data_IF_752002579310
#
_entry.id   IF_752002579310
#
_cell.length_a   1.000
_cell.length_b   1.000
_cell.length_c   1.000
_cell.angle_alpha   90.00
_cell.angle_beta   90.00
_cell.angle_gamma   90.00
#
_symmetry.space_group_name_H-M   'P 1'
#
loop_
_entity.id
_entity.type
_entity.pdbx_description
1 polymer ?
#
# COMPACT_ATOMS: atom_id res chain seq x y z
N UNK A 1 3.30 -35.41 3.57
CA UNK A 1 2.68 -34.40 4.03
C UNK A 1 2.43 -33.23 2.79
N UNK A 2 1.24 -33.04 2.55
CA UNK A 2 0.77 -32.64 1.11
C UNK A 2 0.03 -31.08 1.88
N UNK A 3 1.45 -30.25 1.77
CA UNK A 3 0.50 -29.03 2.47
C UNK A 3 -0.88 -28.33 1.70
N UNK A 4 -1.89 -27.92 2.39
CA UNK A 4 -3.30 -28.00 1.75
C UNK A 4 -3.04 -26.79 0.83
N UNK A 5 -3.31 -26.82 -0.61
CA UNK A 5 -3.11 -25.39 -1.50
C UNK A 5 -3.66 -24.58 -0.74
N UNK A 6 -4.58 -24.20 0.14
CA UNK A 6 -4.97 -23.29 1.00
C UNK A 6 -4.40 -22.79 1.92
N UNK A 7 -2.94 -23.10 2.13
CA UNK A 7 -2.47 -22.71 3.20
C UNK A 7 -1.02 -22.37 2.88
N UNK A 8 -0.86 -22.25 1.09
CA UNK A 8 0.17 -21.85 0.66
C UNK A 8 0.45 -20.56 0.65
N UNK A 9 1.43 -19.49 0.66
CA UNK A 9 1.51 -18.23 0.22
C UNK A 9 1.30 -17.84 -1.29
N UNK A 10 1.83 -18.92 -2.00
CA UNK A 10 1.58 -18.84 -3.43
C UNK A 10 0.86 -18.66 -3.94
N UNK A 11 -0.40 -19.91 -3.37
CA UNK A 11 -1.52 -20.22 -4.11
C UNK A 11 -2.64 -18.36 -3.22
N UNK A 12 -2.28 -18.26 -2.58
CA UNK A 12 -3.62 -16.86 -1.78
C UNK A 12 -3.19 -15.78 -2.75
N UNK A 13 -1.27 -15.33 -3.52
CA UNK A 13 -0.88 -14.24 -3.96
C UNK A 13 -1.71 -14.83 -5.49
N UNK A 14 -1.92 -16.04 -5.91
CA UNK A 14 -2.35 -16.12 -7.36
C UNK A 14 -3.63 -15.26 -7.33
N UNK A 15 -4.46 -16.10 -6.41
CA UNK A 15 -5.82 -15.65 -6.17
C UNK A 15 -5.90 -14.06 -5.89
N UNK A 16 -5.11 -13.49 -4.81
CA UNK A 16 -5.33 -11.45 -5.36
C UNK A 16 -4.55 -11.32 -6.36
N UNK A 17 -4.16 -12.00 -7.45
CA UNK A 17 -3.59 -11.33 -8.93
C UNK A 17 -4.67 -11.45 -9.37
N UNK A 18 -5.50 -12.72 -9.88
CA UNK A 18 -5.94 -12.98 -10.67
C UNK A 18 -7.45 -11.86 -10.28
N UNK A 19 -7.95 -11.34 -8.97
CA UNK A 19 -8.91 -10.70 -8.52
C UNK A 19 -9.11 -9.04 -8.46
N UNK A 20 -7.33 -9.22 -8.29
CA UNK A 20 -6.83 -7.11 -8.41
C UNK A 20 -7.01 -7.09 -10.04
N UNK A 21 -6.71 -7.74 -10.48
CA UNK A 21 -6.79 -7.47 -12.09
C UNK A 21 -8.21 -7.06 -12.88
N UNK A 22 -8.90 -8.06 -12.28
CA UNK A 22 -10.81 -7.77 -13.04
C UNK A 22 -11.07 -6.57 -11.72
N UNK A 23 -10.79 -6.40 -10.75
CA UNK A 23 -11.02 -4.92 -10.24
C UNK A 23 -10.22 -3.60 -10.99
N UNK A 24 -9.52 -3.69 -11.79
CA UNK A 24 -9.27 -2.69 -12.17
C UNK A 24 -9.22 -2.70 -13.76
N UNK A 25 -10.33 -3.71 -14.60
CA UNK A 25 -10.98 -3.31 -15.53
C UNK A 25 -11.98 -2.31 -15.32
N UNK A 26 -11.97 -1.47 -16.17
CA UNK A 26 -12.69 -0.55 -16.18
C UNK A 26 -14.43 -0.92 -17.05
N UNK A 27 -14.19 -1.98 -17.95
CA UNK A 27 -15.66 -2.65 -18.59
C UNK A 27 -16.29 -3.20 -17.12
N UNK A 28 -16.04 -3.83 -16.00
CA UNK A 28 -16.64 -4.10 -15.07
C UNK A 28 -17.78 -3.52 -14.36
N UNK A 29 -17.55 -1.92 -14.63
CA UNK A 29 -18.42 -0.93 -13.38
C UNK A 29 -18.38 -1.08 -11.77
N UNK A 30 -19.35 -0.94 -11.21
CA UNK A 30 -20.44 -1.73 -10.13
C UNK A 30 -19.25 -2.70 -10.19
N UNK A 31 -19.22 -3.91 -10.39
CA UNK A 31 -18.65 -4.94 -10.12
C UNK A 31 -16.76 -5.39 -9.61
N UNK A 32 -16.23 -4.04 -10.47
CA UNK A 32 -14.67 -3.99 -9.69
C UNK A 32 -14.85 -3.71 -8.28
N UNK A 33 -15.89 -3.50 -7.32
CA UNK A 33 -15.74 -3.60 -6.01
C UNK A 33 -15.75 -4.99 -5.39
N UNK A 34 -16.44 -5.93 -6.04
CA UNK A 34 -16.79 -6.93 -5.29
C UNK A 34 -15.31 -7.84 -6.02
N UNK A 35 -14.97 -7.90 -7.04
CA UNK A 35 -13.54 -7.95 -7.22
C UNK A 35 -12.44 -7.71 -6.09
N UNK A 36 -12.36 -6.35 -6.18
CA UNK A 36 -11.81 -5.66 -5.28
C UNK A 36 -11.69 -6.02 -3.57
N UNK A 37 -12.32 -6.41 -3.32
CA UNK A 37 -12.75 -6.97 -1.81
C UNK A 37 -12.25 -8.26 -2.03
N UNK A 38 -12.61 -9.29 -2.71
CA UNK A 38 -12.09 -10.55 -3.09
C UNK A 38 -10.60 -10.78 -3.10
N UNK A 39 -9.85 -9.86 -3.68
CA UNK A 39 -8.46 -9.62 -3.68
C UNK A 39 -8.27 -8.98 -2.10
N UNK A 40 -8.67 -8.06 -1.50
CA UNK A 40 -8.26 -7.62 -0.45
C UNK A 40 -8.37 -9.13 0.72
N UNK A 41 -9.63 -10.07 0.41
CA UNK A 41 -9.23 -11.15 1.26
C UNK A 41 -8.43 -12.18 0.95
N UNK A 42 -8.40 -12.48 -0.51
CA UNK A 42 -7.39 -13.12 -0.81
C UNK A 42 -5.96 -12.99 0.02
N UNK A 43 -5.20 -11.42 -0.06
CA UNK A 43 -4.22 -10.71 0.55
C UNK A 43 -4.27 -11.02 2.01
N UNK A 44 -5.57 -10.80 2.54
CA UNK A 44 -5.18 -11.14 4.16
C UNK A 44 -4.92 -12.77 4.19
N UNK A 45 -5.73 -13.99 3.46
CA UNK A 45 -5.18 -15.04 3.77
C UNK A 45 -3.74 -15.13 3.59
N UNK A 46 -2.71 -14.66 2.50
CA UNK A 46 -1.87 -14.76 2.58
C UNK A 46 -0.80 -14.52 3.17
N UNK A 47 -0.97 -13.29 3.61
CA UNK A 47 -0.51 -12.73 5.49
C UNK A 47 -0.37 -13.83 6.00
N UNK A 48 -1.72 -14.16 6.83
CA UNK A 48 -2.01 -15.22 7.40
C UNK A 48 -1.20 -16.58 6.82
N UNK A 49 -0.80 -17.00 6.14
CA UNK A 49 -0.28 -18.00 5.48
C UNK A 49 1.80 -17.56 5.74
N UNK A 50 2.20 -16.34 5.50
CA UNK A 50 2.84 -16.10 6.18
C UNK A 50 3.68 -14.88 5.33
N UNK A 51 2.77 -14.09 4.04
CA UNK A 51 3.30 -13.23 3.52
C UNK A 51 4.12 -12.32 4.18
N UNK A 52 4.93 -11.30 4.03
CA UNK A 52 5.76 -10.11 4.52
C UNK A 52 4.38 -8.85 4.78
N UNK A 53 4.75 -8.52 5.76
CA UNK A 53 3.45 -7.56 6.08
C UNK A 53 3.72 -5.93 5.10
N UNK A 54 4.50 -5.72 5.02
CA UNK A 54 5.03 -4.75 4.06
C UNK A 54 5.18 -5.12 2.62
N UNK A 55 5.46 -6.37 2.37
CA UNK A 55 5.20 -7.07 0.74
C UNK A 55 3.54 -6.76 0.76
N UNK A 56 2.43 -6.92 1.40
CA UNK A 56 1.18 -7.00 1.67
C UNK A 56 0.53 -6.08 1.70
N UNK A 57 1.37 -4.70 2.36
CA UNK A 57 0.75 -3.69 2.55
C UNK A 57 1.19 -2.42 1.04
N UNK A 58 1.95 -2.96 0.82
CA UNK A 58 2.75 -2.45 -0.64
C UNK A 58 1.57 -2.76 -1.92
N UNK A 59 1.00 -4.11 -1.60
CA UNK A 59 -0.11 -4.43 -2.74
C UNK A 59 -1.22 -4.14 -2.48
N UNK A 60 -1.75 -4.06 -0.87
CA UNK A 60 -2.53 -3.20 -0.80
C UNK A 60 -3.05 -2.20 -1.05
N UNK A 61 -2.29 -1.38 -0.39
CA UNK A 61 -2.06 -0.05 -1.18
C UNK A 61 -2.29 0.83 -2.36
N UNK A 62 -1.85 0.26 -3.28
CA UNK A 62 -1.73 0.30 -4.50
C UNK A 62 -3.13 -0.03 -5.30
N UNK A 63 -3.30 -1.28 -4.79
CA UNK A 63 -5.08 -1.03 -5.29
C UNK A 63 -5.79 -0.35 -4.98
N UNK A 64 -6.07 0.20 -2.87
CA UNK A 64 -6.96 1.51 -3.01
C UNK A 64 -6.99 2.34 -3.44
N UNK A 65 -5.65 2.85 -3.69
CA UNK A 65 -5.34 4.55 -4.26
C UNK A 65 -5.57 4.31 -5.99
N UNK A 66 -5.66 3.21 -6.37
CA UNK A 66 -5.75 2.99 -8.20
C UNK A 66 -7.69 2.99 -8.15
N UNK A 67 -7.99 2.33 -7.30
CA UNK A 67 -9.46 2.04 -6.70
C UNK A 67 -10.11 3.62 -6.48
N UNK A 68 -9.12 4.02 -6.05
CA UNK A 68 -10.06 5.51 -4.75
C UNK A 68 -10.07 6.46 -6.42
N UNK A 69 -8.38 6.79 -7.16
CA UNK A 69 -9.05 7.60 -8.41
C UNK A 69 -9.20 7.60 -9.58
N UNK A 70 -9.98 5.79 -9.98
CA UNK A 70 -10.96 5.60 -10.92
C UNK A 70 -12.31 5.25 -10.62
N UNK A 71 -12.64 5.22 -9.05
CA UNK A 71 -14.60 4.66 -8.55
C UNK A 71 -14.32 6.55 -7.73
N UNK A 72 -13.68 6.85 -7.97
CA UNK A 72 -13.97 8.26 -6.72
C UNK A 72 -13.80 7.14 -5.23
N UNK A 73 -13.69 8.91 -4.39
CA UNK A 73 -14.07 8.31 -2.73
C UNK A 73 -15.15 7.81 -2.70
N UNK A 74 -15.46 7.02 -1.49
CA UNK A 74 -16.84 7.14 -0.60
C UNK A 74 -16.24 6.72 0.61
N UNK A 75 -17.80 6.81 1.57
CA UNK A 75 -16.83 6.50 2.96
C UNK A 75 -16.81 4.86 3.05
N UNK A 76 -16.84 4.03 1.78
CA UNK A 76 -16.01 3.01 2.42
C UNK A 76 -14.50 2.90 3.07
N UNK A 77 -14.06 2.15 4.37
CA UNK A 77 -12.53 1.57 4.21
C UNK A 77 -11.91 1.78 3.34
N UNK A 78 -12.17 0.66 2.19
CA UNK A 78 -11.93 0.16 0.89
C UNK A 78 -11.76 1.60 -0.07
N UNK A 79 -12.35 2.46 -0.17
CA UNK A 79 -12.41 3.95 -1.08
C UNK A 79 -12.14 4.95 -0.53
N UNK A 80 -11.63 4.83 0.86
CA UNK A 80 -11.99 6.16 1.86
C UNK A 80 -10.63 6.43 1.54
N UNK A 81 -9.68 7.80 0.98
CA UNK A 81 -8.66 8.21 0.95
C UNK A 81 -7.99 8.66 2.26
N UNK A 82 -8.60 9.31 2.92
CA UNK A 82 -8.48 9.65 4.72
C UNK A 82 -7.60 8.62 4.90
N UNK A 83 -8.47 7.35 5.03
CA UNK A 83 -8.51 5.96 5.75
C UNK A 83 -7.05 5.31 5.32
N UNK A 84 -6.69 5.53 3.68
CA UNK A 84 -6.16 5.26 3.03
C UNK A 84 -4.38 5.76 3.57
N UNK A 85 -4.64 6.97 3.76
CA UNK A 85 -3.50 7.98 4.25
C UNK A 85 -2.66 7.21 5.44
N UNK A 86 -3.75 7.51 6.79
CA UNK A 86 -3.51 6.92 8.07
C UNK A 86 -3.14 5.21 8.13
N UNK A 87 -3.28 4.65 7.25
CA UNK A 87 -3.21 3.31 6.89
C UNK A 87 -1.22 3.10 6.68
N UNK A 88 -1.18 4.23 5.72
CA UNK A 88 0.05 4.18 4.57
C UNK A 88 1.10 4.74 5.83
N UNK A 89 0.92 5.95 6.84
CA UNK A 89 1.83 6.50 7.96
C UNK A 89 1.98 5.44 8.71
N UNK A 90 1.07 4.55 9.41
CA UNK A 90 1.28 3.60 10.15
C UNK A 90 2.01 2.41 10.23
N UNK A 91 2.51 2.67 7.88
CA UNK A 91 3.09 1.11 7.93
C UNK A 91 4.66 1.45 8.02
N UNK A 92 4.82 2.74 7.75
CA UNK A 92 6.19 3.30 7.54
C UNK A 92 7.08 2.22 8.58
N UNK A 93 8.42 1.95 8.43
CA UNK A 93 9.31 1.79 9.32
C UNK A 93 10.19 2.34 9.84
N UNK A 94 9.75 3.44 9.91
CA UNK A 94 10.85 4.57 10.25
C UNK A 94 9.89 6.30 10.56
N UNK A 95 10.15 6.42 11.43
CA UNK A 95 9.72 7.97 12.01
C UNK A 95 10.59 9.36 10.50
N UNK A 96 9.58 10.39 10.57
CA UNK A 96 10.23 10.69 9.22
C UNK A 96 11.16 11.44 9.67
N UNK A 97 11.76 12.17 10.89
CA UNK A 97 13.26 12.66 11.21
C UNK A 97 13.96 11.69 10.97
N UNK A 98 14.15 10.60 11.14
CA UNK A 98 15.31 9.26 11.11
C UNK A 98 15.17 9.30 9.72
N UNK A 99 13.93 9.03 8.87
CA UNK A 99 14.45 8.59 7.51
C UNK A 99 14.79 9.70 6.48
N UNK A 100 14.76 10.99 7.09
CA UNK A 100 15.60 12.25 6.75
C UNK A 100 16.86 12.78 6.98
N UNK A 101 17.19 12.24 7.92
CA UNK A 101 18.48 11.60 8.46
C UNK A 101 19.40 11.12 7.53
N UNK A 102 18.63 9.81 7.00
CA UNK A 102 19.39 8.52 6.73
C UNK A 102 19.24 8.76 5.23
N UNK A 103 18.72 9.67 4.42
CA UNK A 103 18.33 10.01 3.02
C UNK A 103 19.47 10.98 2.90
N UNK A 104 19.61 11.68 3.68
CA UNK A 104 20.85 12.61 3.13
C UNK A 104 22.26 12.47 2.69
N UNK A 105 22.30 10.87 3.45
CA UNK A 105 23.87 10.51 2.93
C UNK A 105 23.40 8.77 3.03
N UNK A 106 22.15 8.16 2.39
CA UNK A 106 22.48 7.05 2.33
C UNK A 106 23.14 6.11 1.74
N UNK A 107 24.28 6.56 0.75
CA UNK A 107 24.84 5.66 0.41
C UNK A 107 25.96 5.00 1.82
N UNK A 108 26.14 5.98 2.94
CA UNK A 108 27.15 5.62 4.17
C UNK A 108 26.09 5.18 4.99
N UNK A 109 25.11 4.72 4.81
CA UNK A 109 24.38 4.34 5.77
C UNK A 109 24.45 2.89 5.85
N UNK A 110 23.72 2.08 7.09
CA UNK A 110 24.08 0.41 7.10
C UNK A 110 22.74 0.00 6.49
N UNK A 111 22.78 -1.07 5.95
CA UNK A 111 21.77 -2.04 5.18
C UNK A 111 20.39 -2.07 5.86
N UNK A 112 20.44 -1.92 6.41
CA UNK A 112 19.38 -2.33 7.45
C UNK A 112 18.60 -0.89 7.31
N UNK A 113 19.24 0.48 6.98
CA UNK A 113 18.65 1.54 7.18
C UNK A 113 18.14 1.97 5.54
N UNK A 114 18.70 1.44 4.73
CA UNK A 114 18.79 1.46 3.52
C UNK A 114 17.58 0.93 2.85
N UNK A 115 17.03 -0.20 3.98
CA UNK A 115 15.98 -1.26 3.31
C UNK A 115 14.94 -0.28 3.94
N UNK A 116 15.50 -0.13 5.28
CA UNK A 116 13.84 0.89 5.84
C UNK A 116 13.65 2.15 5.00
N UNK A 117 14.47 2.67 4.23
CA UNK A 117 14.11 3.81 3.29
C UNK A 117 13.17 3.49 2.04
N UNK A 118 14.00 1.98 1.49
CA UNK A 118 13.35 1.62 0.22
C UNK A 118 11.82 1.24 0.62
N UNK A 119 11.70 0.86 1.49
CA UNK A 119 10.21 0.38 2.02
C UNK A 119 9.07 1.47 2.23
N UNK A 120 9.84 2.51 2.96
CA UNK A 120 9.10 3.81 3.36
C UNK A 120 9.21 4.43 1.33
N UNK A 121 9.70 4.41 0.84
CA UNK A 121 9.34 4.88 -0.85
C UNK A 121 8.59 4.12 -1.33
N UNK A 122 8.39 2.59 -1.24
CA UNK A 122 7.31 2.19 -1.61
C UNK A 122 6.31 2.31 -1.11
N UNK A 123 6.04 2.09 -0.39
CA UNK A 123 4.78 2.09 0.92
C UNK A 123 4.11 3.27 0.34
N UNK A 124 4.98 4.60 -0.02
CA UNK A 124 4.47 6.03 0.04
C UNK A 124 4.30 6.12 -1.52
N UNK A 125 4.46 5.12 -2.37
CA UNK A 125 4.19 5.45 -3.46
C UNK A 125 2.32 5.62 -3.81
N UNK A 126 1.79 5.21 -3.68
CA UNK A 126 0.26 4.99 -3.43
C UNK A 126 -0.49 6.17 -2.50
N UNK A 127 0.63 6.82 -1.94
CA UNK A 127 0.10 8.35 -1.35
C UNK A 127 -0.17 9.36 -2.62
N UNK A 128 1.00 9.69 -3.21
CA UNK A 128 0.93 10.64 -4.87
C UNK A 128 0.13 10.73 -5.32
N UNK A 129 -1.01 9.05 -5.33
CA UNK A 129 -2.35 9.07 -6.33
C UNK A 129 -3.47 9.07 -5.82
N UNK A 130 -3.68 9.53 -4.28
CA UNK A 130 -4.83 9.70 -3.46
C UNK A 130 -4.29 11.17 -2.85
N UNK A 131 -3.31 12.23 -3.31
CA UNK A 131 -3.08 13.15 -2.59
C UNK A 131 -4.11 14.08 -3.10
N UNK A 132 -4.56 14.20 -4.48
CA UNK A 132 -5.94 15.51 -4.84
C UNK A 132 -7.41 14.76 -4.18
N UNK A 133 -7.65 13.49 -3.81
CA UNK A 133 -8.98 13.06 -3.21
C UNK A 133 -8.59 13.27 -1.69
N UNK A 134 -7.44 13.37 -0.97
CA UNK A 134 -7.39 13.86 0.50
C UNK A 134 -8.21 15.49 0.78
N UNK A 135 -8.60 15.10 2.21
CA UNK A 135 -9.52 16.32 2.90
C UNK A 135 -8.34 16.55 3.39
N UNK A 136 -8.40 18.08 3.80
CA UNK A 136 -7.38 19.23 4.62
C UNK A 136 -7.23 19.00 5.77
N UNK A 137 -6.45 17.68 6.65
CA UNK A 137 -6.84 17.07 7.72
C UNK A 137 -5.03 17.06 7.86
N UNK A 138 -4.49 17.36 9.41
CA UNK A 138 -3.12 16.88 9.86
C UNK A 138 -2.72 15.81 9.45
N UNK A 139 -3.54 14.56 9.01
CA UNK A 139 -3.05 13.42 8.63
C UNK A 139 -2.23 13.99 6.60
N UNK A 140 -3.00 14.45 6.30
CA UNK A 140 -3.04 15.44 4.71
C UNK A 140 -1.55 15.97 4.85
N UNK A 141 -1.18 16.89 5.76
CA UNK A 141 0.23 17.40 5.72
C UNK A 141 1.32 16.62 6.49
N UNK A 142 1.15 15.81 7.26
CA UNK A 142 2.12 14.64 7.28
C UNK A 142 2.40 13.98 6.46
N UNK A 143 1.51 13.60 5.38
CA UNK A 143 1.88 13.14 4.05
C UNK A 143 2.44 13.32 3.07
N UNK A 144 2.48 14.77 3.10
CA UNK A 144 3.11 16.12 2.49
C UNK A 144 4.70 16.06 2.84
N UNK A 145 4.91 16.50 3.75
CA UNK A 145 6.16 16.03 4.62
C UNK A 145 6.82 14.48 3.76
N UNK A 146 6.27 13.64 3.91
CA UNK A 146 7.18 12.45 3.37
C UNK A 146 6.64 12.43 1.91
N UNK A 147 5.85 12.91 1.13
CA UNK A 147 6.10 12.66 -0.39
C UNK A 147 6.76 13.92 -0.56
N UNK A 148 7.60 14.82 -0.17
CA UNK A 148 9.07 15.44 0.12
C UNK A 148 9.92 14.88 0.15
N UNK A 149 10.14 13.99 1.23
CA UNK A 149 11.12 12.93 1.34
C UNK A 149 11.12 12.18 0.54
N UNK A 150 9.98 11.92 -0.20
CA UNK A 150 9.87 10.39 -0.89
C UNK A 150 11.15 10.37 -2.29
N UNK A 151 11.39 11.64 -3.11
CA UNK A 151 12.04 11.88 -4.25
C UNK A 151 13.26 11.92 -3.57
N UNK A 152 13.77 12.10 -2.57
CA UNK A 152 15.32 12.12 -2.39
C UNK A 152 15.56 10.28 -1.69
N UNK A 153 14.71 10.18 -1.36
CA UNK A 153 14.93 8.03 -1.08
C UNK A 153 15.87 7.42 -2.03
N UNK A 154 16.21 6.42 -2.08
CA UNK A 154 17.07 5.55 -2.71
C UNK A 154 15.77 4.51 -3.36
#
# INVERSE_FOLDING_TARGET
>A
MVDHPSESVNHWLGVWEVNSLHACRAELGEGRRAWAETAMYALARAEAAGLDAIAANVRRFNLRAYLIDSLGSTRSPLLNPDALAIDILAALPAELENAAEWAADWRQRPHKQLLALRQCKNLLAPAEIIRSHLSETPTARTLDQWLALRAQLP
#
